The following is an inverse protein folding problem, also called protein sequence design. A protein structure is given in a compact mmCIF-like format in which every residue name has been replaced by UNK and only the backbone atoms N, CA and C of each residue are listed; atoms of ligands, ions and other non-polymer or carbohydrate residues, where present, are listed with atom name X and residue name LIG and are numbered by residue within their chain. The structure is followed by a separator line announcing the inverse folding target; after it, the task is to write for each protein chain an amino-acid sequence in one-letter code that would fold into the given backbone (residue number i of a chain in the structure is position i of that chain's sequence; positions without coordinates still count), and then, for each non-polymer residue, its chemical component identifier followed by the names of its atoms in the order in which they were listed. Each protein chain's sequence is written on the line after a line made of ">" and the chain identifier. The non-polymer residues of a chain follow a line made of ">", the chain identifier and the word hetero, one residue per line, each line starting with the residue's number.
data_IF_127913920611
#
_entry.id   IF_127913920611
#
_cell.length_a   1.000
_cell.length_b   1.000
_cell.length_c   1.000
_cell.angle_alpha   90.00
_cell.angle_beta   90.00
_cell.angle_gamma   90.00
#
_symmetry.space_group_name_H-M   'P 1'
#
loop_
_entity.id
_entity.type
_entity.pdbx_description
1 polymer ?
#
# COMPACT_ATOMS: atom_id res chain seq x y z
N UNK A 1 8.12 -0.65 11.16
CA UNK A 1 8.17 0.79 11.26
C UNK A 1 6.98 1.42 12.04
N UNK A 2 5.91 0.70 12.19
CA UNK A 2 5.01 1.45 13.37
C UNK A 2 5.62 1.28 14.99
N UNK A 3 6.22 0.04 15.07
CA UNK A 3 6.81 -0.44 16.37
C UNK A 3 8.13 0.45 16.55
N UNK A 4 8.65 1.16 15.60
CA UNK A 4 9.97 2.16 16.10
C UNK A 4 9.77 3.29 16.02
N UNK A 5 8.65 3.89 15.39
CA UNK A 5 8.16 5.53 15.50
C UNK A 5 7.41 5.12 16.88
N UNK A 6 6.65 4.53 17.45
CA UNK A 6 5.82 4.38 18.74
C UNK A 6 6.82 4.26 19.68
N UNK A 7 7.98 4.42 20.12
CA UNK A 7 8.79 4.12 20.73
C UNK A 7 9.41 5.73 21.42
N UNK A 8 9.56 6.78 20.11
CA UNK A 8 9.69 7.82 20.51
C UNK A 8 8.98 8.73 21.59
N UNK A 9 9.89 9.39 22.69
CA UNK A 9 8.72 9.99 23.81
C UNK A 9 7.95 11.14 23.48
N UNK A 10 7.74 11.94 22.32
CA UNK A 10 7.18 12.63 21.78
C UNK A 10 6.02 12.11 20.24
N UNK A 11 5.65 10.51 20.37
CA UNK A 11 4.82 10.13 19.90
C UNK A 11 3.32 9.84 19.92
N UNK A 12 2.32 10.72 19.95
CA UNK A 12 0.80 10.09 20.42
C UNK A 12 0.68 8.85 19.73
N UNK A 13 0.70 7.69 19.81
CA UNK A 13 0.36 6.08 19.91
C UNK A 13 -1.03 6.03 19.12
N UNK A 14 -2.06 6.96 20.02
CA UNK A 14 -3.50 7.51 19.93
C UNK A 14 -3.75 8.37 18.16
N UNK A 15 -2.30 8.81 17.86
CA UNK A 15 -2.72 9.37 16.59
C UNK A 15 -1.50 9.19 15.41
N UNK A 16 -1.61 7.69 15.17
CA UNK A 16 -0.92 7.12 14.31
C UNK A 16 -1.22 7.00 12.58
N UNK A 17 -0.82 8.27 11.89
CA UNK A 17 -0.93 8.05 10.53
C UNK A 17 -0.40 7.02 9.29
N UNK A 18 -0.85 6.53 8.61
CA UNK A 18 -0.09 6.03 7.43
C UNK A 18 -0.10 6.94 5.97
N UNK A 19 0.67 7.13 5.67
CA UNK A 19 1.10 7.61 4.07
C UNK A 19 1.46 6.57 3.14
N UNK A 20 0.41 6.69 1.75
CA UNK A 20 1.47 5.64 0.73
C UNK A 20 1.18 6.36 -0.56
N UNK A 21 2.63 6.61 -1.23
CA UNK A 21 2.64 6.83 -2.28
C UNK A 21 3.33 6.18 -3.14
N UNK A 22 2.47 6.27 -5.06
CA UNK A 22 2.94 5.41 -6.02
C UNK A 22 2.51 3.71 -5.46
N UNK A 23 3.60 2.87 -5.83
CA UNK A 23 2.75 1.40 -5.16
C UNK A 23 3.15 1.69 -3.80
N UNK A 24 3.45 2.27 -2.96
CA UNK A 24 3.26 1.95 -1.48
C UNK A 24 2.02 2.56 -0.89
N UNK A 25 0.73 3.39 -1.45
CA UNK A 25 -0.28 3.06 -1.31
C UNK A 25 -0.89 1.91 -1.10
N UNK A 26 -1.05 0.97 -2.27
CA UNK A 26 -1.40 0.06 -1.98
C UNK A 26 -1.13 -1.04 -1.28
N UNK A 27 0.45 -0.84 -0.91
CA UNK A 27 1.17 -1.61 0.57
C UNK A 27 0.70 -1.13 1.98
N UNK A 28 0.38 0.03 1.61
CA UNK A 28 -0.13 0.93 3.01
C UNK A 28 -1.55 0.79 3.27
N UNK A 29 -2.74 0.85 2.39
CA UNK A 29 -4.00 -0.18 2.68
C UNK A 29 -3.39 -1.36 2.98
N UNK A 30 -3.01 -2.51 2.56
CA UNK A 30 -2.94 -3.76 2.96
C UNK A 30 -2.54 -3.91 4.36
N UNK A 31 -1.56 -2.25 4.49
CA UNK A 31 -0.56 -3.12 5.86
C UNK A 31 -1.97 -2.42 6.94
N UNK A 32 -2.73 -1.76 6.68
CA UNK A 32 -3.49 -1.08 7.51
C UNK A 32 -5.30 -2.38 7.63
N UNK A 33 -4.96 -2.93 7.15
CA UNK A 33 -5.84 -3.66 7.07
C UNK A 33 -5.73 -4.80 8.32
N UNK A 34 -4.60 -5.42 8.54
CA UNK A 34 -4.11 -6.49 9.65
C UNK A 34 -3.49 -5.15 11.10
N UNK A 35 -2.76 -4.08 10.81
CA UNK A 35 -2.27 -2.96 11.78
C UNK A 35 -3.58 -2.39 12.29
N UNK A 36 -4.20 -2.43 13.45
CA UNK A 36 -5.32 -1.38 13.64
C UNK A 36 -4.55 0.41 14.74
N UNK A 37 -3.21 0.09 14.85
CA UNK A 37 -2.82 1.13 15.11
C UNK A 37 -2.87 2.39 14.64
N UNK A 38 -2.79 1.94 13.22
CA UNK A 38 -3.12 3.48 12.17
C UNK A 38 -4.45 4.14 12.37
N UNK A 39 -5.06 5.16 12.89
CA UNK A 39 -6.13 6.16 12.49
C UNK A 39 -6.48 6.37 11.60
N UNK A 40 -5.91 7.12 10.94
CA UNK A 40 -6.11 7.44 9.83
C UNK A 40 -4.71 7.12 8.43
N UNK A 41 -5.88 6.63 7.03
CA UNK A 41 -4.65 6.54 6.10
C UNK A 41 -4.92 7.31 5.11
N UNK A 42 -3.94 8.17 4.48
CA UNK A 42 -4.08 8.73 3.17
C UNK A 42 -3.28 7.91 2.29
N UNK A 43 -3.71 8.16 0.57
CA UNK A 43 -2.78 7.66 -0.55
C UNK A 43 -2.61 8.67 -1.78
N UNK A 44 -1.60 9.15 -2.33
CA UNK A 44 -1.63 9.62 -3.64
C UNK A 44 -1.44 8.47 -4.76
N UNK A 45 -1.71 9.04 -5.67
CA UNK A 45 -0.95 8.25 -7.23
C UNK A 45 -0.84 6.98 -6.81
N UNK A 46 -1.84 6.16 -5.94
CA UNK A 46 -1.70 4.92 -5.32
C UNK A 46 -2.02 3.75 -6.72
N UNK A 47 -1.66 2.47 -6.68
CA UNK A 47 -1.89 1.67 -7.73
C UNK A 47 -1.41 -0.17 -6.80
N UNK A 48 -1.63 -1.17 -7.13
CA UNK A 48 -1.89 -2.20 -6.84
C UNK A 48 -1.07 -2.62 -7.87
N UNK A 49 0.59 -2.81 -7.45
CA UNK A 49 1.80 -3.58 -7.51
C UNK A 49 1.43 -4.60 -8.69
N UNK A 50 0.85 -5.38 -7.72
CA UNK A 50 0.53 -7.02 -8.28
C UNK A 50 -0.17 -6.93 -9.79
N UNK A 51 -1.63 -6.18 -9.58
CA UNK A 51 -2.25 -5.97 -10.64
C UNK A 51 -1.41 -5.08 -11.59
N UNK A 52 -0.83 -4.09 -11.48
CA UNK A 52 -0.36 -3.81 -12.60
C UNK A 52 0.67 -4.60 -13.51
N UNK A 53 1.47 -5.34 -12.22
CA UNK A 53 2.40 -6.72 -12.87
C UNK A 53 1.76 -7.60 -13.82
N UNK A 54 0.67 -7.90 -13.10
CA UNK A 54 0.50 -8.65 -13.89
C UNK A 54 -0.89 -8.75 -15.08
N UNK A 55 -1.76 -7.51 -15.29
CA UNK A 55 -2.42 -7.14 -16.22
C UNK A 55 -2.22 -5.83 -16.86
N UNK A 56 -0.74 -5.08 -16.66
CA UNK A 56 -0.29 -3.82 -17.43
C UNK A 56 -0.91 -2.41 -16.52
N UNK A 57 -0.59 -1.39 -17.14
CA UNK A 57 -1.15 -0.55 -16.57
C UNK A 57 -2.45 -0.30 -16.68
N UNK A 58 -3.53 0.37 -16.20
CA UNK A 58 -5.09 0.21 -16.41
C UNK A 58 -5.48 -0.77 -17.42
N UNK A 59 -4.98 -2.35 -16.68
CA UNK A 59 -5.37 -3.60 -17.80
C UNK A 59 -4.95 -3.66 -19.15
N UNK A 60 -3.97 -2.80 -19.58
CA UNK A 60 -3.34 -2.74 -20.80
C UNK A 60 -2.81 -4.20 -21.85
N UNK A 61 -2.89 -5.27 -20.40
CA UNK A 61 -2.20 -6.35 -20.76
C UNK A 61 -2.95 -7.64 -20.33
N UNK A 62 -4.47 -7.66 -20.00
CA UNK A 62 -5.13 -8.43 -19.89
C UNK A 62 -5.35 -9.59 -20.95
N UNK A 63 -5.70 -9.43 -22.10
CA UNK A 63 -5.60 -10.25 -23.27
C UNK A 63 -4.58 -10.89 -23.72
N UNK A 64 -2.77 -10.30 -23.09
CA UNK A 64 -1.80 -11.28 -23.30
C UNK A 64 -0.98 -12.18 -22.07
N UNK A 65 -2.14 -11.91 -20.96
CA UNK A 65 -1.56 -12.94 -20.01
C UNK A 65 -1.10 -14.49 -20.11
N UNK A 66 -2.44 -14.95 -20.93
CA UNK A 66 -1.68 -16.81 -21.58
C UNK A 66 -0.62 -16.69 -22.37
N UNK A 67 -0.37 -15.43 -22.96
CA UNK A 67 1.11 -15.47 -23.59
C UNK A 67 2.15 -15.24 -22.91
N UNK A 68 2.36 -14.74 -22.32
CA UNK A 68 3.24 -14.15 -20.96
C UNK A 68 3.52 -15.51 -20.19
N UNK A 69 2.70 -16.52 -20.04
CA UNK A 69 2.55 -17.95 -18.98
C UNK A 69 3.38 -19.01 -19.88
N UNK A 70 3.39 -18.86 -21.27
CA UNK A 70 4.21 -19.90 -21.74
C UNK A 70 5.76 -19.50 -21.50
#
# INVERSE_FOLDING_TARGET
>A
MADYISQYPSVDTACLGLLGICGGGGYSLVSAKTDKRFKSIATISMFNSGLMRRNGVQDSQLDTIQQRLQ
#
